data_IF_546477976047
#
_entry.id   IF_546477976047
#
_cell.length_a   1.000
_cell.length_b   1.000
_cell.length_c   1.000
_cell.angle_alpha   90.00
_cell.angle_beta   90.00
_cell.angle_gamma   90.00
#
_symmetry.space_group_name_H-M   'P 1'
#
loop_
_entity.id
_entity.type
_entity.pdbx_description
1 polymer ?
#
# COMPACT_ATOMS: atom_id res chain seq x y z
N UNK A 1 -1.51 13.91 -15.57
CA UNK A 1 -1.47 12.23 -15.04
C UNK A 1 -0.63 11.69 -16.32
N UNK A 2 0.21 11.13 -16.72
CA UNK A 2 0.32 10.38 -17.88
C UNK A 2 -0.28 8.99 -18.03
N UNK A 3 -1.58 9.14 -18.29
CA UNK A 3 -2.32 7.44 -18.73
C UNK A 3 -1.66 6.06 -18.53
N UNK A 4 0.08 6.21 -19.31
CA UNK A 4 0.44 5.23 -19.54
C UNK A 4 1.14 4.76 -18.69
N UNK A 5 1.41 5.19 -17.60
CA UNK A 5 1.46 4.75 -16.19
C UNK A 5 0.66 4.50 -14.90
N UNK A 6 0.50 2.97 -15.08
CA UNK A 6 -0.35 2.68 -14.23
C UNK A 6 0.21 1.36 -13.69
N UNK A 7 -0.58 0.87 -12.81
CA UNK A 7 -0.08 -0.96 -12.41
C UNK A 7 0.25 -1.71 -13.35
N UNK A 8 0.07 -1.81 -14.76
CA UNK A 8 -0.09 -2.29 -15.31
C UNK A 8 0.98 -2.20 -16.46
N UNK A 9 2.07 -1.14 -15.65
CA UNK A 9 3.78 -0.87 -16.58
C UNK A 9 4.46 -2.12 -16.86
N UNK A 10 4.99 -2.18 -17.65
CA UNK A 10 5.74 -3.08 -18.23
C UNK A 10 7.25 -3.05 -17.50
N UNK A 11 7.27 -3.92 -16.95
CA UNK A 11 8.52 -4.51 -15.24
C UNK A 11 9.05 -5.37 -15.51
N UNK A 12 10.45 -5.88 -15.28
CA UNK A 12 10.85 -6.56 -15.37
C UNK A 12 11.04 -7.19 -14.21
N UNK A 13 11.37 -8.77 -14.22
CA UNK A 13 10.98 -9.98 -12.64
C UNK A 13 13.01 -10.06 -12.80
N UNK A 14 13.57 -10.02 -11.29
CA UNK A 14 14.46 -10.48 -11.35
C UNK A 14 14.88 -11.87 -10.60
N UNK A 15 15.03 -13.05 -11.42
CA UNK A 15 15.61 -14.12 -10.87
C UNK A 15 16.71 -14.75 -10.44
N UNK A 16 16.47 -15.55 -8.62
CA UNK A 16 17.81 -15.93 -8.02
C UNK A 16 18.19 -17.31 -8.44
N UNK A 17 18.78 -17.93 -8.25
CA UNK A 17 19.46 -19.16 -8.44
C UNK A 17 18.48 -20.41 -7.84
N UNK A 18 18.18 -20.07 -6.78
CA UNK A 18 17.42 -20.50 -5.28
C UNK A 18 15.98 -20.95 -6.02
N UNK A 19 15.60 -19.89 -7.48
CA UNK A 19 14.22 -19.69 -7.37
C UNK A 19 13.31 -18.85 -6.96
N UNK A 20 14.02 -17.54 -6.10
CA UNK A 20 13.19 -16.70 -5.69
C UNK A 20 13.03 -15.72 -6.66
N UNK A 21 11.74 -14.92 -6.60
CA UNK A 21 11.65 -13.54 -7.73
C UNK A 21 11.12 -12.20 -6.96
N UNK A 22 12.23 -11.35 -7.49
CA UNK A 22 11.99 -10.12 -6.72
C UNK A 22 11.38 -9.51 -8.34
N UNK A 23 10.44 -8.80 -8.20
CA UNK A 23 9.35 -7.64 -8.90
C UNK A 23 8.87 -6.34 -8.39
N UNK A 24 9.18 -5.89 -8.70
CA UNK A 24 9.01 -4.13 -8.36
C UNK A 24 8.12 -3.26 -8.79
N UNK A 25 7.12 -3.22 -9.92
CA UNK A 25 6.38 -2.69 -11.05
C UNK A 25 6.44 -1.27 -10.04
N UNK A 26 6.41 -0.05 -11.12
CA UNK A 26 5.95 1.35 -10.77
C UNK A 26 4.50 1.17 -10.71
N UNK A 27 3.75 2.59 -10.05
CA UNK A 27 2.40 2.29 -10.09
C UNK A 27 1.71 3.62 -9.67
N UNK A 28 0.51 4.24 -10.14
CA UNK A 28 0.03 4.67 -9.58
C UNK A 28 -1.31 4.63 -9.23
N UNK A 29 -1.33 4.06 -8.10
CA UNK A 29 -2.69 3.44 -6.96
C UNK A 29 -3.57 4.92 -6.96
N UNK A 30 -5.11 4.68 -6.98
CA UNK A 30 -6.02 5.80 -6.97
C UNK A 30 -6.65 4.59 -5.75
N UNK A 31 -6.68 5.14 -4.54
CA UNK A 31 -8.32 5.03 -3.70
C UNK A 31 -8.65 5.78 -3.45
N UNK A 32 -9.98 5.30 -3.42
CA UNK A 32 -11.26 6.33 -2.88
C UNK A 32 -11.70 5.92 -1.31
N UNK A 33 -11.60 6.84 -0.66
CA UNK A 33 -11.80 7.05 1.18
C UNK A 33 -12.98 7.93 1.19
N UNK A 34 -13.31 7.52 2.40
CA UNK A 34 -14.38 8.46 2.84
C UNK A 34 -13.47 9.96 3.96
N UNK A 35 -13.88 11.14 3.69
CA UNK A 35 -13.24 11.88 4.31
C UNK A 35 -13.89 12.52 5.42
N UNK A 36 -13.14 13.25 6.46
CA UNK A 36 -13.94 13.66 8.08
C UNK A 36 -12.81 15.42 7.90
N UNK A 37 -14.40 15.87 7.30
CA UNK A 37 -13.78 17.60 7.59
C UNK A 37 -14.33 18.04 9.04
N UNK A 38 -14.65 17.53 9.74
CA UNK A 38 -14.94 18.15 11.01
C UNK A 38 -13.96 18.99 11.78
N UNK A 39 -12.63 19.05 11.08
CA UNK A 39 -11.54 20.08 11.85
C UNK A 39 -10.86 20.80 10.81
N UNK A 40 -11.29 21.31 10.12
CA UNK A 40 -10.79 21.89 8.83
C UNK A 40 -10.52 23.42 9.23
N UNK A 41 -9.64 23.55 8.91
CA UNK A 41 -8.53 23.20 7.83
C UNK A 41 -7.44 22.30 8.10
N UNK A 42 -7.34 21.74 9.56
CA UNK A 42 -6.66 20.90 10.29
C UNK A 42 -6.84 19.29 10.69
N UNK A 43 -7.82 19.03 9.69
CA UNK A 43 -8.25 17.59 9.53
C UNK A 43 -7.10 16.32 9.18
N UNK A 44 -7.31 15.49 9.61
CA UNK A 44 -6.66 13.96 9.64
C UNK A 44 -6.93 13.15 8.68
N UNK A 45 -6.81 12.95 7.67
CA UNK A 45 -7.42 11.90 6.22
C UNK A 45 -7.06 10.70 6.41
N UNK A 46 -7.41 9.93 6.99
CA UNK A 46 -7.15 8.32 6.36
C UNK A 46 -8.07 7.58 5.56
N UNK A 47 -7.29 7.03 4.64
CA UNK A 47 -7.24 6.30 3.03
C UNK A 47 -6.82 4.84 3.14
N UNK A 48 -7.90 4.17 3.32
CA UNK A 48 -7.29 2.50 3.63
C UNK A 48 -7.05 2.03 1.79
N UNK A 49 -6.23 1.63 1.71
CA UNK A 49 -5.74 1.00 0.62
C UNK A 49 -5.67 -0.96 0.85
N UNK A 50 -6.08 -1.43 -0.07
CA UNK A 50 -6.22 -2.99 0.03
C UNK A 50 -5.62 -3.65 -1.09
N UNK A 51 -4.73 -4.99 -0.80
CA UNK A 51 -4.07 -5.24 -1.96
C UNK A 51 -4.14 -7.00 -1.39
N UNK A 52 -4.36 -7.61 -2.47
CA UNK A 52 -5.14 -8.59 -2.22
C UNK A 52 -4.92 -9.26 -4.34
N UNK A 53 -5.13 -10.90 -4.03
CA UNK A 53 -5.36 -11.69 -4.88
C UNK A 53 -6.65 -11.55 -5.97
N UNK A 54 -6.47 -11.42 -6.62
CA UNK A 54 -8.06 -10.93 -7.02
C UNK A 54 -8.36 -12.53 -7.91
N UNK A 55 -7.42 -13.64 -8.32
CA UNK A 55 -8.03 -14.88 -8.86
C UNK A 55 -8.05 -15.80 -7.54
N UNK A 56 -6.70 -15.80 -6.81
CA UNK A 56 -6.55 -17.15 -5.69
C UNK A 56 -7.12 -16.41 -4.45
N UNK A 57 -7.45 -17.80 -3.61
CA UNK A 57 -7.49 -17.78 -2.28
C UNK A 57 -6.66 -17.54 -1.68
N UNK A 58 -6.38 -17.80 -0.37
CA UNK A 58 -5.25 -17.66 0.38
C UNK A 58 -5.27 -19.00 0.97
N UNK A 59 -5.58 -20.44 0.54
CA UNK A 59 -4.92 -21.56 0.70
C UNK A 59 -4.01 -21.65 -0.64
N UNK A 60 -4.00 -20.91 -2.05
CA UNK A 60 -3.49 -21.06 -2.84
C UNK A 60 -2.31 -20.40 -3.30
N UNK A 61 -2.70 -19.02 -2.79
CA UNK A 61 -1.77 -17.78 -2.31
C UNK A 61 -1.54 -17.16 -1.23
N UNK A 62 -0.78 -17.09 -0.42
CA UNK A 62 -1.14 -16.43 1.25
C UNK A 62 0.00 -14.96 1.03
N UNK A 63 -0.71 -13.92 1.06
CA UNK A 63 0.12 -12.54 1.16
C UNK A 63 0.78 -11.92 2.73
N UNK A 64 2.17 -11.84 2.62
CA UNK A 64 2.66 -11.80 3.93
C UNK A 64 3.24 -10.08 3.32
N UNK A 65 3.61 -9.53 4.71
CA UNK A 65 3.78 -8.37 4.86
C UNK A 65 5.87 -7.99 4.90
N UNK A 66 5.76 -7.72 3.97
CA UNK A 66 7.76 -7.33 3.59
C UNK A 66 8.17 -6.96 4.72
N UNK A 67 8.43 -7.66 5.61
CA UNK A 67 8.99 -7.13 7.30
C UNK A 67 8.18 -7.98 8.54
N UNK A 68 8.14 -8.95 8.49
CA UNK A 68 7.73 -9.61 9.24
C UNK A 68 8.88 -10.33 10.58
N UNK A 69 10.28 -9.80 10.30
CA UNK A 69 11.45 -10.29 11.04
C UNK A 69 11.02 -9.19 12.35
N UNK A 70 11.11 -9.52 13.33
CA UNK A 70 10.97 -8.68 14.45
C UNK A 70 11.74 -7.09 13.79
N UNK A 71 10.92 -6.48 14.16
CA UNK A 71 11.28 -4.88 14.32
C UNK A 71 11.31 -3.94 12.84
N UNK A 72 10.24 -4.45 11.98
CA UNK A 72 10.60 -3.79 10.77
C UNK A 72 8.99 -3.58 10.08
N UNK A 73 8.22 -3.02 10.91
CA UNK A 73 6.74 -3.38 11.02
C UNK A 73 5.94 -1.88 10.11
N UNK A 74 6.53 -1.62 8.98
CA UNK A 74 6.42 -0.28 8.55
C UNK A 74 6.94 -0.13 6.98
N UNK A 75 6.34 -0.06 6.03
CA UNK A 75 6.88 0.33 4.53
C UNK A 75 7.43 1.66 4.79
N UNK A 76 8.35 1.05 3.42
CA UNK A 76 9.75 1.89 3.57
C UNK A 76 9.40 3.43 2.65
N UNK A 77 9.46 4.50 3.61
CA UNK A 77 9.44 5.84 3.21
C UNK A 77 10.67 6.47 3.38
N UNK A 78 11.77 5.84 2.82
CA UNK A 78 12.92 6.42 2.33
C UNK A 78 12.84 7.22 1.05
N UNK A 79 12.36 6.42 0.10
CA UNK A 79 12.38 7.46 -1.39
C UNK A 79 10.72 8.42 -1.20
N UNK A 80 10.11 8.81 -0.21
CA UNK A 80 9.03 9.40 -0.36
C UNK A 80 9.43 10.85 -0.28
N UNK A 81 8.46 11.39 -1.13
CA UNK A 81 8.19 12.87 -1.74
C UNK A 81 7.57 13.73 -1.08
N UNK A 82 7.92 14.77 -0.01
CA UNK A 82 6.25 14.97 0.45
C UNK A 82 5.79 16.40 -0.53
N UNK A 83 4.87 16.81 -0.03
CA UNK A 83 3.97 17.84 -1.12
C UNK A 83 3.49 19.05 -0.16
N UNK A 84 3.40 19.81 -0.74
CA UNK A 84 3.18 21.69 0.21
C UNK A 84 1.83 21.80 0.76
N UNK A 85 0.56 20.50 0.37
CA UNK A 85 -0.33 20.32 0.86
C UNK A 85 -0.82 19.50 2.29
N UNK A 86 -0.35 18.26 1.98
CA UNK A 86 -0.19 17.46 2.77
C UNK A 86 1.08 16.64 3.80
N UNK A 87 1.05 16.57 4.74
CA UNK A 87 1.90 16.10 5.32
C UNK A 87 1.45 14.83 5.96
N UNK A 88 2.70 13.26 5.85
CA UNK A 88 1.95 12.02 6.11
C UNK A 88 2.50 12.10 7.56
N UNK A 89 1.73 11.48 8.51
CA UNK A 89 1.64 12.06 10.08
C UNK A 89 1.49 10.72 10.89
N UNK A 90 1.27 9.62 9.74
CA UNK A 90 1.37 8.23 10.36
C UNK A 90 1.04 7.23 9.33
N UNK A 91 1.50 6.26 9.27
CA UNK A 91 1.01 4.80 8.38
C UNK A 91 0.65 3.78 9.50
N UNK A 92 -0.23 2.64 8.87
CA UNK A 92 -0.37 1.27 9.46
C UNK A 92 -0.60 0.83 8.27
N UNK A 93 0.14 -0.98 8.50
CA UNK A 93 -0.07 -1.75 7.85
C UNK A 93 -0.27 -2.89 9.02
N UNK A 94 -1.59 -3.86 8.51
CA UNK A 94 -1.90 -4.57 8.95
C UNK A 94 -2.58 -5.94 7.76
N UNK A 95 -2.22 -7.48 8.02
CA UNK A 95 -2.27 -8.39 7.31
C UNK A 95 -3.72 -8.77 7.47
N UNK A 96 -4.56 -9.03 6.61
CA UNK A 96 -6.26 -9.31 7.09
C UNK A 96 -6.74 -10.50 6.67
N UNK A 97 -6.68 -11.82 7.09
CA UNK A 97 -7.70 -12.72 6.59
C UNK A 97 -8.96 -12.69 6.90
N UNK A 98 -9.46 -12.97 5.64
CA UNK A 98 -11.29 -12.66 5.80
C UNK A 98 -11.81 -13.97 6.02
N UNK A 99 -12.72 -14.08 6.97
CA UNK A 99 -13.23 -15.14 7.00
C UNK A 99 -13.57 -16.20 5.56
N UNK A 100 -13.51 -15.71 4.69
CA UNK A 100 -14.40 -16.42 3.06
C UNK A 100 -13.11 -16.45 2.29
N UNK A 101 -11.89 -16.78 2.87
CA UNK A 101 -10.67 -17.50 1.61
C UNK A 101 -9.66 -15.93 1.37
N UNK A 102 -9.83 -14.84 1.17
CA UNK A 102 -8.90 -13.90 0.67
C UNK A 102 -7.80 -13.81 1.58
N UNK A 103 -6.89 -13.52 1.61
CA UNK A 103 -5.37 -13.33 1.93
C UNK A 103 -5.68 -11.52 1.42
N UNK A 104 -5.03 -10.66 2.23
CA UNK A 104 -4.93 -9.69 1.48
C UNK A 104 -4.69 -8.34 2.82
N UNK A 105 -3.90 -7.35 2.26
CA UNK A 105 -2.87 -6.41 3.22
C UNK A 105 -3.36 -5.32 3.06
N UNK A 106 -3.79 -4.40 4.00
CA UNK A 106 -3.69 -3.33 4.27
C UNK A 106 -3.33 -2.10 4.42
N UNK A 107 -3.21 -1.18 3.75
CA UNK A 107 -2.01 -0.64 4.12
C UNK A 107 -3.22 1.14 4.20
N UNK A 108 -2.83 1.94 5.03
CA UNK A 108 -3.53 3.48 5.21
C UNK A 108 -2.86 4.21 5.62
N UNK A 109 -2.55 5.26 5.01
CA UNK A 109 -1.68 6.44 5.64
C UNK A 109 -2.54 7.06 6.13
N UNK A 110 -2.03 8.36 6.75
CA UNK A 110 -2.71 9.28 7.68
C UNK A 110 -1.85 10.59 7.12
N UNK A 111 -3.06 11.07 6.37
CA UNK A 111 -2.30 12.80 6.05
C UNK A 111 -3.10 13.86 6.56
N UNK A 112 -2.50 14.67 6.96
CA UNK A 112 -2.79 15.78 7.61
C UNK A 112 -3.20 17.22 6.56
N UNK A 113 -3.76 18.19 6.58
CA UNK A 113 -4.16 19.01 5.37
C UNK A 113 -3.00 20.25 6.34
N UNK A 114 -2.09 20.84 5.42
CA UNK A 114 -1.60 22.05 5.95
C UNK A 114 -1.72 23.56 5.78
N UNK A 115 -2.70 23.51 5.01
CA UNK A 115 -3.20 24.85 5.08
C UNK A 115 -4.99 24.91 4.43
#
# INVERSE_FOLDING_TARGET
ADEKFDSTFRTNVVVNNNGSCLYVPPGVFKSTCQIDITWFPFDDQKCVMKFGSWTYDGFSLDLDLAGNEEGKEEGDLTPFLPNGEWVLVGKKETAQTHSTLRSGEAYAPILRLLS
#
